data_IF_373980572670
#
_entry.id   IF_373980572670
#
_cell.length_a   1.000
_cell.length_b   1.000
_cell.length_c   1.000
_cell.angle_alpha   90.00
_cell.angle_beta   90.00
_cell.angle_gamma   90.00
#
_symmetry.space_group_name_H-M   'P 1'
#
loop_
_entity.id
_entity.type
_entity.pdbx_description
1 polymer ?
#
# COMPACT_ATOMS: atom_id res chain seq x y z
N UNK A 1 8.39 2.70 7.97
CA UNK A 1 8.37 1.28 8.41
C UNK A 1 8.95 0.57 7.69
N UNK A 2 7.79 0.02 6.86
CA UNK A 2 7.67 -1.16 5.95
C UNK A 2 8.58 -0.76 4.49
N UNK A 3 8.92 0.39 3.93
CA UNK A 3 10.10 0.47 2.88
C UNK A 3 11.28 -0.13 3.84
N UNK A 4 11.79 0.52 4.81
CA UNK A 4 13.22 0.35 5.77
C UNK A 4 13.12 -1.41 5.92
N UNK A 5 12.30 -1.74 6.17
CA UNK A 5 11.66 -3.74 6.33
C UNK A 5 11.88 -4.39 5.29
N UNK A 6 11.21 -3.77 3.86
CA UNK A 6 11.07 -4.21 2.88
C UNK A 6 12.72 -4.27 1.69
N UNK A 7 12.88 -3.39 2.19
CA UNK A 7 14.94 -2.81 1.32
C UNK A 7 15.57 -3.89 1.96
N UNK A 8 15.69 -4.22 3.81
CA UNK A 8 16.38 -4.82 4.09
C UNK A 8 16.29 -6.35 3.73
N UNK A 9 14.66 -6.88 3.89
CA UNK A 9 15.16 -8.62 3.36
C UNK A 9 15.20 -8.11 1.98
N UNK A 10 14.65 -7.70 0.92
CA UNK A 10 15.42 -7.47 -0.34
C UNK A 10 17.01 -7.59 -0.80
N UNK A 11 17.59 -6.58 0.23
CA UNK A 11 19.22 -6.81 -0.09
C UNK A 11 19.72 -7.86 0.60
N UNK A 12 19.38 -8.77 1.71
CA UNK A 12 19.54 -10.07 2.42
C UNK A 12 19.06 -11.66 1.23
N UNK A 13 17.87 -11.36 0.47
CA UNK A 13 17.62 -12.00 -0.66
C UNK A 13 18.50 -12.05 -1.45
N UNK A 14 18.97 -10.98 -2.52
CA UNK A 14 19.37 -10.09 -3.50
C UNK A 14 21.11 -11.16 -3.10
N UNK A 15 21.60 -10.55 -1.94
CA UNK A 15 23.03 -11.73 -1.58
C UNK A 15 23.24 -13.20 -1.07
N UNK A 16 21.61 -13.78 -0.83
CA UNK A 16 21.75 -14.95 -0.95
C UNK A 16 21.51 -15.46 -2.18
N UNK A 17 20.72 -15.03 -2.85
CA UNK A 17 20.57 -15.67 -4.60
C UNK A 17 22.08 -15.35 -5.56
N UNK A 18 22.63 -13.99 -5.20
CA UNK A 18 24.03 -13.48 -5.65
C UNK A 18 23.48 -12.70 -7.07
N UNK A 19 22.54 -12.34 -6.91
CA UNK A 19 22.15 -11.26 -8.00
C UNK A 19 22.46 -9.92 -7.75
N UNK A 20 22.71 -9.16 -8.30
CA UNK A 20 23.09 -7.24 -8.33
C UNK A 20 21.75 -6.74 -7.95
N UNK A 21 21.87 -6.54 -6.24
CA UNK A 21 21.07 -5.32 -5.98
C UNK A 21 21.20 -4.17 -6.43
N UNK A 22 20.03 -3.74 -7.33
CA UNK A 22 19.60 -2.34 -7.59
C UNK A 22 18.30 -1.67 -7.61
N UNK A 23 18.52 -0.96 -6.56
CA UNK A 23 17.00 -0.18 -5.64
C UNK A 23 17.31 1.11 -6.67
N UNK A 24 16.60 1.24 -7.82
CA UNK A 24 16.63 2.51 -8.50
C UNK A 24 15.24 3.24 -7.73
N UNK A 25 15.34 4.67 -7.49
CA UNK A 25 14.47 5.53 -6.97
C UNK A 25 13.31 5.85 -7.90
N UNK A 26 12.90 5.15 -8.89
CA UNK A 26 12.19 5.30 -9.62
C UNK A 26 10.73 4.31 -9.40
N UNK A 27 11.56 2.94 -9.03
CA UNK A 27 10.94 1.22 -8.15
C UNK A 27 10.41 2.01 -7.55
N UNK A 28 11.03 2.56 -6.25
CA UNK A 28 10.53 3.00 -5.05
C UNK A 28 8.94 4.23 -5.34
N UNK A 29 9.46 5.30 -6.18
CA UNK A 29 8.18 6.07 -6.36
C UNK A 29 7.06 5.34 -6.81
N UNK A 30 7.28 4.50 -8.09
CA UNK A 30 6.24 3.68 -8.27
C UNK A 30 5.16 2.73 -7.65
N UNK A 31 6.38 2.11 -6.70
CA UNK A 31 5.64 1.19 -5.76
C UNK A 31 4.97 1.78 -4.60
N UNK A 32 5.66 2.86 -4.28
CA UNK A 32 4.87 3.76 -2.83
C UNK A 32 3.50 4.31 -3.73
N UNK A 33 3.21 4.87 -4.62
CA UNK A 33 2.22 5.59 -5.49
C UNK A 33 1.23 4.85 -5.84
N UNK A 34 2.02 3.40 -6.68
CA UNK A 34 0.77 2.47 -6.43
C UNK A 34 0.04 1.68 -5.16
N UNK A 35 1.05 1.92 -3.77
CA UNK A 35 0.33 1.14 -2.90
C UNK A 35 -0.57 2.61 -2.37
N UNK A 36 -0.27 3.67 -2.74
CA UNK A 36 -1.42 4.73 -2.34
C UNK A 36 -2.49 4.82 -3.14
N UNK A 37 -1.93 5.11 -4.43
CA UNK A 37 -3.68 4.51 -5.15
C UNK A 37 -4.05 3.84 -4.97
N UNK A 38 -4.29 2.61 -4.79
CA UNK A 38 -4.94 1.19 -4.44
C UNK A 38 -5.36 1.61 -2.81
N UNK A 39 -5.10 2.09 -2.04
CA UNK A 39 -5.02 2.33 -0.84
C UNK A 39 -6.40 3.14 -0.47
N UNK A 40 -5.85 4.53 -1.59
CA UNK A 40 -6.87 5.58 -1.57
C UNK A 40 -8.47 4.93 -2.31
N UNK A 41 -7.91 4.52 -3.71
CA UNK A 41 -9.93 4.01 -4.31
C UNK A 41 -10.34 2.57 -3.43
N UNK A 42 -9.61 1.93 -3.16
CA UNK A 42 -10.48 1.18 -2.45
C UNK A 42 -10.51 1.49 -0.66
N UNK A 43 -9.93 2.27 -0.13
CA UNK A 43 -10.97 3.30 1.03
C UNK A 43 -11.88 4.59 0.95
N UNK A 44 -11.69 5.06 0.03
CA UNK A 44 -12.56 6.32 -0.65
C UNK A 44 -13.74 5.54 -1.20
N UNK A 45 -14.29 4.79 -2.00
CA UNK A 45 -14.99 4.60 -2.81
C UNK A 45 -16.15 3.35 -1.27
N UNK A 46 -15.61 2.91 -0.43
CA UNK A 46 -16.40 2.45 0.82
C UNK A 46 -16.83 3.83 1.71
N UNK A 47 -16.04 4.25 1.97
CA UNK A 47 -15.87 5.20 3.02
C UNK A 47 -17.27 6.54 2.10
N UNK A 48 -17.21 6.82 0.97
CA UNK A 48 -18.35 7.37 0.63
C UNK A 48 -19.24 7.11 0.82
N UNK A 49 -19.61 5.68 0.00
CA UNK A 49 -20.86 4.75 0.07
C UNK A 49 -21.35 4.58 1.15
N UNK A 50 -20.85 4.78 2.65
CA UNK A 50 -20.88 4.71 3.74
C UNK A 50 -21.46 6.21 4.39
N UNK A 51 -20.96 7.32 4.41
CA UNK A 51 -21.31 9.07 4.40
C UNK A 51 -22.27 8.98 3.66
N UNK A 52 -23.29 8.21 2.76
CA UNK A 52 -23.88 8.82 2.11
C UNK A 52 -25.39 7.96 2.47
N UNK A 53 -25.10 6.82 3.48
CA UNK A 53 -26.40 6.03 4.05
C UNK A 53 -27.10 7.01 5.32
N UNK A 54 -28.30 6.77 5.40
CA UNK A 54 -28.60 7.67 6.47
C UNK A 54 -28.15 7.41 7.87
N UNK A 55 -28.01 7.96 8.64
CA UNK A 55 -26.94 7.40 9.46
C UNK A 55 -27.99 6.65 10.52
N UNK A 56 -28.64 6.38 10.15
CA UNK A 56 -29.64 4.96 11.48
C UNK A 56 -29.40 3.73 10.57
N UNK A 57 -29.41 4.03 9.03
CA UNK A 57 -28.85 3.00 8.28
C UNK A 57 -27.46 2.56 8.42
N UNK A 58 -26.71 3.20 8.52
CA UNK A 58 -25.20 3.42 9.03
C UNK A 58 -24.67 2.61 10.20
N UNK A 59 -25.73 2.74 11.22
CA UNK A 59 -25.45 2.53 12.64
C UNK A 59 -25.86 0.91 13.14
N UNK A 60 -27.21 0.45 11.96
CA UNK A 60 -27.41 -0.29 12.29
C UNK A 60 -27.07 -1.52 10.94
N UNK A 61 -26.07 -1.41 10.47
CA UNK A 61 -25.11 -2.30 9.65
C UNK A 61 -24.32 -2.92 10.39
N UNK A 62 -23.78 -2.34 11.94
CA UNK A 62 -22.98 -3.13 12.59
C UNK A 62 -23.29 -4.28 13.25
#
# INVERSE_FOLDING_TARGET
>A
IGLLLGSLIAYVAAKLIGIGFSISASTITLAVGFSAAIGIIFGYMPARKASRLNPIDALRSI
#
